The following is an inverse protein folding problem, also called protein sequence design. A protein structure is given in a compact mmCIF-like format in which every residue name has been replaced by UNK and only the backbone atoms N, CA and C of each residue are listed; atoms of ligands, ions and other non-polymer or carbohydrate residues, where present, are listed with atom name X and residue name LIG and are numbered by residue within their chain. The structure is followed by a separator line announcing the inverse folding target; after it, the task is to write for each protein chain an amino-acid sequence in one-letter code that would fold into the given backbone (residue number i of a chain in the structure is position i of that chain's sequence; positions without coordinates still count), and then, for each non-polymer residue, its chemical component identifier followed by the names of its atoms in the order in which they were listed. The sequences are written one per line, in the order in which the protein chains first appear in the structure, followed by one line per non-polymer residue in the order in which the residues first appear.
data_IF_390835191716
#
_entry.id   IF_390835191716
#
_cell.length_a   1.000
_cell.length_b   1.000
_cell.length_c   1.000
_cell.angle_alpha   90.00
_cell.angle_beta   90.00
_cell.angle_gamma   90.00
#
_symmetry.space_group_name_H-M   'P 1'
#
loop_
_entity.id
_entity.type
_entity.pdbx_description
1 polymer ?
#
# COMPACT_ATOMS: atom_id res chain seq x y z
N UNK A 1 -23.20 -7.81 42.92
CA UNK A 1 -23.50 -8.17 41.13
C UNK A 1 -23.68 -7.02 40.78
N UNK A 2 -21.80 -6.25 40.42
CA UNK A 2 -21.32 -6.23 39.78
C UNK A 2 -19.67 -6.04 39.92
N UNK A 3 -18.74 -7.08 40.43
CA UNK A 3 -17.19 -6.24 40.27
C UNK A 3 -16.88 -5.67 38.82
N UNK A 4 -16.22 -4.83 39.00
CA UNK A 4 -15.10 -3.88 38.15
C UNK A 4 -13.93 -4.81 38.63
N UNK A 5 -13.52 -6.17 37.93
CA UNK A 5 -12.65 -6.63 38.01
C UNK A 5 -11.59 -5.39 36.92
N UNK A 6 -10.72 -4.25 37.59
CA UNK A 6 -9.73 -4.04 36.93
C UNK A 6 -8.50 -4.12 37.40
N UNK A 7 -7.72 -5.16 36.42
CA UNK A 7 -6.58 -5.57 37.04
C UNK A 7 -5.42 -4.70 37.47
N UNK A 8 -4.62 -4.96 38.43
CA UNK A 8 -3.41 -4.05 38.77
C UNK A 8 -2.60 -4.22 37.68
N UNK A 9 -2.25 -5.07 36.85
CA UNK A 9 -1.52 -4.49 35.61
C UNK A 9 -2.04 -3.26 34.35
N UNK A 10 -3.18 -3.14 35.00
CA UNK A 10 -3.77 -1.54 33.60
C UNK A 10 -2.72 -0.62 34.33
N UNK A 11 -2.54 -0.04 35.67
CA UNK A 11 -1.65 0.80 36.57
C UNK A 11 -0.31 0.87 36.26
N UNK A 12 0.32 -0.40 36.04
CA UNK A 12 1.47 -0.43 35.35
C UNK A 12 1.98 0.15 34.14
N UNK A 13 0.97 -0.62 32.97
CA UNK A 13 1.06 0.29 31.99
C UNK A 13 1.28 1.79 31.50
N UNK A 14 0.30 2.35 32.45
CA UNK A 14 0.56 4.14 32.85
C UNK A 14 1.57 4.57 33.00
N UNK A 15 2.35 3.65 33.75
CA UNK A 15 3.61 4.37 34.11
C UNK A 15 4.90 4.40 32.81
N UNK A 16 4.81 3.15 31.82
CA UNK A 16 5.18 2.83 31.32
C UNK A 16 5.36 3.47 29.96
N UNK A 17 4.10 4.20 29.69
CA UNK A 17 4.39 5.28 28.65
C UNK A 17 4.45 6.45 28.69
N UNK A 18 5.00 6.78 29.73
CA UNK A 18 5.11 8.70 30.02
C UNK A 18 6.69 8.24 30.79
N UNK A 19 7.96 7.13 30.82
CA UNK A 19 8.55 6.77 31.38
C UNK A 19 9.98 6.14 30.23
N UNK A 20 11.31 7.17 30.10
CA UNK A 20 12.56 6.10 29.35
C UNK A 20 13.09 5.53 30.77
N UNK A 21 12.87 4.64 31.28
CA UNK A 21 14.02 3.47 31.59
C UNK A 21 15.06 3.14 31.30
N UNK A 22 15.83 4.71 31.96
CA UNK A 22 17.69 4.78 32.13
C UNK A 22 17.56 4.85 33.92
N UNK A 23 18.11 4.26 34.73
CA UNK A 23 18.15 3.32 36.13
C UNK A 23 18.15 5.16 36.70
N UNK A 24 17.35 4.94 37.69
CA UNK A 24 17.09 6.37 38.91
C UNK A 24 16.48 7.81 38.99
N UNK A 25 15.93 8.03 37.21
CA UNK A 25 15.22 9.49 37.23
C UNK A 25 13.91 8.56 36.32
N UNK A 26 13.19 9.51 36.71
CA UNK A 26 11.76 9.15 35.84
C UNK A 26 11.34 10.14 35.03
N UNK A 27 11.96 10.04 34.04
CA UNK A 27 12.09 11.34 32.87
C UNK A 27 10.19 11.30 31.65
N UNK A 28 9.92 12.57 32.05
CA UNK A 28 8.47 12.44 31.16
C UNK A 28 8.90 12.94 29.70
N UNK A 29 8.15 12.86 29.11
CA UNK A 29 8.52 13.21 27.22
C UNK A 29 7.75 14.79 27.13
N UNK A 30 7.07 15.47 28.42
CA UNK A 30 6.27 16.52 27.92
C UNK A 30 7.52 17.81 28.52
N UNK A 31 7.19 18.70 27.06
CA UNK A 31 7.99 19.79 27.16
C UNK A 31 7.08 21.06 27.46
N UNK A 32 7.25 22.12 27.96
CA UNK A 32 6.41 22.71 28.40
C UNK A 32 7.12 24.12 27.89
N UNK A 33 6.35 25.31 26.90
CA UNK A 33 6.72 26.64 26.65
C UNK A 33 6.11 27.73 26.88
N UNK A 34 6.49 28.64 27.13
CA UNK A 34 5.79 30.05 27.45
C UNK A 34 6.56 31.11 27.06
N UNK A 35 5.58 31.77 26.38
CA UNK A 35 6.27 32.94 25.18
C UNK A 35 5.11 34.20 25.52
N UNK A 36 6.42 34.98 26.14
CA UNK A 36 5.72 36.20 27.01
C UNK A 36 6.36 37.16 25.68
N UNK A 37 5.75 38.61 25.94
CA UNK A 37 6.18 39.26 24.89
C UNK A 37 7.84 39.79 25.15
N UNK A 38 8.28 39.93 26.35
CA UNK A 38 9.39 39.69 26.82
C UNK A 38 10.74 38.56 27.33
N UNK A 39 9.77 37.47 27.01
CA UNK A 39 10.82 36.42 27.30
C UNK A 39 10.10 34.71 26.91
N UNK A 40 10.71 34.07 26.08
CA UNK A 40 10.50 32.61 26.11
C UNK A 40 11.15 31.98 27.24
N UNK A 41 10.41 30.92 27.87
CA UNK A 41 10.71 30.02 29.03
C UNK A 41 10.39 28.71 28.30
N UNK A 42 11.45 28.06 28.38
CA UNK A 42 11.67 27.01 27.26
C UNK A 42 12.00 25.48 28.93
N UNK A 43 11.00 24.41 29.10
CA UNK A 43 10.61 23.68 30.57
C UNK A 43 11.16 22.59 29.67
N UNK A 44 11.97 21.74 29.47
CA UNK A 44 12.12 20.39 28.88
C UNK A 44 11.83 18.87 30.44
N UNK A 45 11.64 17.92 29.43
CA UNK A 45 11.24 16.81 30.07
C UNK A 45 10.23 17.22 31.63
N UNK A 46 9.37 17.73 31.31
CA UNK A 46 8.17 18.00 32.28
C UNK A 46 8.17 17.15 33.45
N UNK A 47 8.75 16.96 34.61
CA UNK A 47 8.50 16.71 35.72
C UNK A 47 7.88 16.90 36.95
N UNK A 48 6.40 16.47 37.27
CA UNK A 48 5.79 16.44 38.28
C UNK A 48 6.85 17.65 39.62
N UNK A 49 7.70 16.75 39.66
CA UNK A 49 8.37 18.06 41.08
C UNK A 49 9.25 19.07 40.68
N UNK A 50 9.59 18.87 39.34
CA UNK A 50 9.91 19.83 38.68
C UNK A 50 9.19 21.43 38.12
N UNK A 51 8.12 20.64 37.81
CA UNK A 51 6.61 21.86 37.74
C UNK A 51 6.60 22.62 38.89
N UNK A 52 6.28 22.15 39.90
CA UNK A 52 6.02 22.99 41.03
C UNK A 52 6.99 23.30 41.84
N UNK A 53 8.33 23.05 41.47
CA UNK A 53 9.90 24.04 41.41
C UNK A 53 9.85 25.33 40.78
N UNK A 54 9.47 25.19 39.34
CA UNK A 54 9.85 25.82 38.56
C UNK A 54 8.51 27.09 38.65
N UNK A 55 7.60 26.86 39.35
CA UNK A 55 6.83 27.74 39.45
C UNK A 55 6.00 28.56 40.23
N UNK A 56 7.04 28.03 41.68
CA UNK A 56 7.54 28.75 43.29
C UNK A 56 7.99 29.70 42.69
N UNK A 57 8.49 30.44 41.77
CA UNK A 57 9.64 31.51 41.28
C UNK A 57 9.17 32.63 40.72
N UNK A 58 7.63 32.14 39.54
CA UNK A 58 6.81 32.95 38.88
C UNK A 58 6.20 33.56 40.10
N UNK A 59 6.74 34.72 40.51
CA UNK A 59 4.96 35.82 41.23
C UNK A 59 4.24 36.04 40.64
N UNK A 60 3.11 35.13 40.41
CA UNK A 60 1.67 35.62 40.27
C UNK A 60 0.32 34.86 40.90
N UNK A 61 0.17 35.38 41.44
CA UNK A 61 -0.78 34.88 42.23
C UNK A 61 -0.89 33.81 43.13
N UNK A 62 -1.41 34.79 44.44
CA UNK A 62 -1.82 33.82 46.02
C UNK A 62 -2.74 32.90 46.22
N UNK A 63 -3.14 32.08 45.10
CA UNK A 63 -4.15 31.23 45.18
C UNK A 63 -4.12 30.09 45.12
N UNK A 64 -2.52 29.35 45.66
CA UNK A 64 -2.45 27.81 45.34
C UNK A 64 -2.69 27.39 46.82
N UNK A 65 -4.07 27.20 47.02
CA UNK A 65 -4.21 25.82 47.44
C UNK A 65 -3.72 24.23 46.96
N UNK A 66 -2.57 24.18 47.50
CA UNK A 66 -2.04 22.93 47.69
C UNK A 66 -2.30 21.99 48.61
N UNK A 67 -3.03 20.82 48.48
CA UNK A 67 -3.41 19.97 49.66
C UNK A 67 -1.49 19.86 50.14
N UNK A 68 -1.33 20.02 51.22
CA UNK A 68 -0.31 19.62 51.91
C UNK A 68 -0.22 18.20 51.80
N UNK A 69 0.99 18.01 51.63
CA UNK A 69 1.51 16.33 50.94
C UNK A 69 1.78 15.74 52.09
N UNK A 70 1.88 16.72 53.45
CA UNK A 70 1.85 15.92 54.81
C UNK A 70 0.60 15.93 55.51
N UNK A 71 -0.70 15.90 55.11
CA UNK A 71 -2.13 16.31 55.61
C UNK A 71 -3.23 15.22 55.14
N UNK A 72 -3.14 14.93 54.46
CA UNK A 72 -4.06 13.31 53.92
C UNK A 72 -3.90 11.81 54.63
N UNK A 73 -4.60 12.06 56.01
CA UNK A 73 -4.88 10.53 56.33
C UNK A 73 -6.36 10.17 56.10
N UNK A 74 -6.21 8.65 55.32
CA UNK A 74 -7.36 8.09 55.06
C UNK A 74 -8.01 8.41 53.39
N UNK A 75 -7.63 7.74 52.46
CA UNK A 75 -8.02 8.21 51.16
C UNK A 75 -7.70 8.91 50.09
N UNK A 76 -6.41 8.31 49.91
CA UNK A 76 -5.53 8.94 48.55
C UNK A 76 -6.45 8.70 47.23
N UNK A 77 -7.53 9.25 46.81
CA UNK A 77 -8.34 9.17 45.05
C UNK A 77 -6.82 9.40 44.45
N UNK A 78 -5.91 8.58 43.80
CA UNK A 78 -4.76 8.74 43.14
C UNK A 78 -4.58 9.72 41.93
N UNK A 79 -6.15 10.52 41.55
CA UNK A 79 -5.72 11.46 40.35
C UNK A 79 -5.64 12.56 41.13
N UNK A 80 -6.01 12.90 42.14
CA UNK A 80 -5.87 14.53 42.60
C UNK A 80 -4.33 14.96 42.42
N UNK A 81 -3.47 14.10 42.76
CA UNK A 81 -2.13 14.52 42.28
C UNK A 81 -1.44 14.23 41.06
N UNK A 82 -2.16 14.07 40.26
CA UNK A 82 -1.49 13.71 38.62
C UNK A 82 -1.50 15.15 37.80
N UNK A 83 -0.11 14.94 37.40
CA UNK A 83 0.45 16.30 36.64
C UNK A 83 -0.90 16.51 35.87
N UNK A 84 -1.53 15.62 35.07
CA UNK A 84 -2.95 16.02 34.01
C UNK A 84 -3.82 17.21 35.00
N UNK A 85 -4.14 16.67 36.07
CA UNK A 85 -5.26 16.87 37.20
C UNK A 85 -4.72 18.73 37.21
N UNK A 86 -3.43 18.55 37.40
CA UNK A 86 -3.00 20.18 38.04
C UNK A 86 -3.11 21.13 36.74
N UNK A 87 -2.43 20.58 35.20
CA UNK A 87 -2.52 20.85 33.99
C UNK A 87 -3.71 21.41 33.65
N UNK A 88 -4.80 21.07 33.46
CA UNK A 88 -6.60 21.18 33.79
C UNK A 88 -6.72 22.30 34.45
N UNK A 89 -6.49 22.10 35.70
CA UNK A 89 -6.70 23.35 36.73
C UNK A 89 -5.77 24.51 36.60
N UNK A 90 -4.67 24.73 36.03
CA UNK A 90 -3.73 25.66 36.23
C UNK A 90 -3.99 26.36 34.58
N UNK A 91 -4.10 25.38 33.33
CA UNK A 91 -4.21 26.16 32.43
C UNK A 91 -5.27 25.59 31.81
N UNK A 92 -6.07 24.62 31.99
CA UNK A 92 -7.35 24.65 31.12
C UNK A 92 -7.16 23.40 30.03
N UNK A 93 -5.88 22.44 30.16
CA UNK A 93 -5.80 21.67 29.21
C UNK A 93 -6.93 20.50 29.26
N UNK A 94 -7.67 20.75 27.84
CA UNK A 94 -8.39 19.59 27.49
C UNK A 94 -8.16 18.09 27.87
N UNK A 95 -8.87 17.41 28.91
CA UNK A 95 -8.97 16.13 28.81
C UNK A 95 -8.38 15.33 28.23
N UNK A 96 -8.93 15.62 26.47
CA UNK A 96 -8.96 14.93 25.08
C UNK A 96 -7.07 14.99 25.13
N UNK A 97 -6.23 15.93 25.24
CA UNK A 97 -4.95 15.79 24.54
C UNK A 97 -4.64 14.78 25.93
N UNK A 98 -4.69 14.85 27.28
CA UNK A 98 -4.26 13.68 27.72
C UNK A 98 -5.14 12.02 27.12
N UNK A 99 -5.82 12.21 26.75
CA UNK A 99 -6.67 10.61 26.43
C UNK A 99 -5.92 10.85 25.06
N UNK A 100 -5.63 11.06 24.45
CA UNK A 100 -4.54 11.27 23.23
C UNK A 100 -3.46 10.71 23.39
N UNK A 101 -2.83 11.28 24.66
CA UNK A 101 -1.42 10.55 25.28
C UNK A 101 -1.64 9.04 25.31
N UNK A 102 -2.49 9.12 26.50
CA UNK A 102 -2.71 7.53 27.04
C UNK A 102 -2.87 6.59 25.49
N UNK A 103 -4.19 6.83 24.88
CA UNK A 103 -4.46 6.38 23.80
C UNK A 103 -3.78 5.96 22.56
N UNK A 104 -2.92 5.17 22.06
CA UNK A 104 -3.02 5.19 20.26
C UNK A 104 -4.66 5.91 19.45
N UNK A 105 -5.02 6.17 19.99
CA UNK A 105 -6.43 6.13 19.42
C UNK A 105 -5.84 7.59 19.01
N UNK A 106 -7.36 7.72 17.58
CA UNK A 106 -6.95 8.83 16.95
C UNK A 106 -7.55 10.24 17.12
N UNK A 107 -6.83 11.17 18.09
CA UNK A 107 -7.70 12.28 18.64
C UNK A 107 -7.18 13.55 17.39
N UNK A 108 -8.43 13.83 16.58
CA UNK A 108 -8.19 14.63 15.94
C UNK A 108 -8.09 16.61 16.34
N UNK A 109 -8.27 17.64 15.61
CA UNK A 109 -7.90 18.24 15.96
C UNK A 109 -8.95 19.50 16.43
N UNK A 110 -8.81 20.12 16.90
CA UNK A 110 -10.15 21.12 17.73
C UNK A 110 -9.25 22.22 18.24
N UNK A 111 -10.68 23.40 17.67
CA UNK A 111 -10.10 24.74 18.68
C UNK A 111 -11.19 25.29 19.43
N UNK A 112 -11.06 25.98 20.46
CA UNK A 112 -12.56 26.31 21.31
C UNK A 112 -11.47 27.61 22.07
N UNK A 113 -12.26 28.74 21.82
CA UNK A 113 -12.68 30.35 22.98
C UNK A 113 -13.24 29.94 24.43
N UNK A 114 -11.95 30.26 24.90
CA UNK A 114 -12.37 30.48 26.33
C UNK A 114 -12.72 31.24 26.59
N UNK A 115 -13.63 31.38 27.80
CA UNK A 115 -14.37 32.73 27.94
C UNK A 115 -14.25 32.60 29.97
N UNK A 116 -13.81 33.25 30.61
CA UNK A 116 -14.31 34.29 31.89
C UNK A 116 -15.27 34.87 32.38
N UNK A 117 -16.05 34.80 32.88
CA UNK A 117 -17.00 36.04 33.44
C UNK A 117 -17.56 36.68 32.04
N UNK A 118 -17.69 35.99 31.06
CA UNK A 118 -18.73 36.36 29.57
C UNK A 118 -17.70 36.84 28.78
N UNK A 119 -16.67 37.56 29.44
CA UNK A 119 -14.85 37.82 28.25
C UNK A 119 -14.21 36.58 28.05
N UNK A 120 -14.08 36.93 26.60
CA UNK A 120 -13.00 35.69 26.09
C UNK A 120 -11.78 36.18 26.45
N UNK A 121 -11.04 35.22 26.45
CA UNK A 121 -9.67 35.33 27.56
C UNK A 121 -8.98 34.79 26.52
N UNK A 122 -9.16 33.44 26.04
CA UNK A 122 -7.77 32.69 25.14
C UNK A 122 -8.60 31.97 23.96
N UNK A 123 -7.29 31.65 22.71
CA UNK A 123 -7.98 30.71 21.90
C UNK A 123 -7.11 29.35 22.64
N UNK A 124 -7.83 27.97 22.83
CA UNK A 124 -7.19 26.85 22.94
C UNK A 124 -7.59 26.25 21.78
N UNK A 125 -6.39 25.44 21.52
CA UNK A 125 -6.37 24.44 20.91
C UNK A 125 -5.68 23.34 20.69
N UNK A 126 -5.74 21.92 19.56
CA UNK A 126 -5.21 21.01 20.16
C UNK A 126 -5.03 19.76 18.36
N UNK A 127 -3.67 19.87 18.27
CA UNK A 127 -3.36 18.93 17.04
C UNK A 127 -2.61 18.34 17.56
N UNK A 128 -2.52 17.64 15.81
CA UNK A 128 -1.33 15.99 16.27
C UNK A 128 -0.50 16.32 14.86
N UNK A 129 0.43 15.97 15.01
CA UNK A 129 1.46 15.46 13.63
C UNK A 129 1.83 14.09 14.00
N UNK A 130 2.05 13.32 12.68
CA UNK A 130 2.33 12.22 11.99
C UNK A 130 3.83 12.22 11.68
N UNK A 131 4.82 11.79 12.55
CA UNK A 131 6.12 11.49 12.34
C UNK A 131 6.65 10.35 11.19
N UNK A 132 7.25 10.47 10.25
CA UNK A 132 7.60 9.37 9.59
C UNK A 132 6.74 7.97 9.25
N UNK A 133 7.67 6.71 8.65
CA UNK A 133 7.12 5.75 8.75
C UNK A 133 7.74 4.85 9.61
N UNK A 134 8.10 5.31 11.11
CA UNK A 134 8.00 5.10 12.31
C UNK A 134 8.43 5.99 13.72
N UNK A 135 8.41 7.18 13.23
CA UNK A 135 8.60 7.92 14.60
C UNK A 135 7.05 8.47 15.91
N UNK A 136 7.62 9.03 16.52
CA UNK A 136 6.47 9.02 17.83
C UNK A 136 5.78 10.23 17.32
N UNK A 137 4.76 10.28 17.60
CA UNK A 137 3.50 11.50 17.19
C UNK A 137 3.95 12.52 17.81
N UNK A 138 3.86 13.84 17.78
CA UNK A 138 4.22 15.00 17.96
C UNK A 138 2.69 15.20 18.64
N UNK A 139 2.07 15.43 19.75
CA UNK A 139 1.05 16.58 19.96
C UNK A 139 0.94 17.65 21.01
N UNK A 140 0.19 18.40 20.29
CA UNK A 140 0.70 19.71 21.23
C UNK A 140 -0.79 20.60 21.57
N UNK A 141 -0.77 20.80 22.72
CA UNK A 141 -1.95 22.02 23.19
C UNK A 141 -1.06 23.09 23.40
N UNK A 142 -2.37 24.54 22.59
CA UNK A 142 -1.73 25.52 22.71
C UNK A 142 -2.65 26.18 23.33
N UNK A 143 -2.66 27.71 23.99
CA UNK A 143 -3.79 28.42 24.36
C UNK A 143 -3.22 29.75 24.39
N UNK A 144 -3.17 30.91 23.20
CA UNK A 144 -3.19 31.74 22.66
C UNK A 144 -4.07 32.89 23.60
N UNK A 145 -3.83 33.62 24.62
CA UNK A 145 -4.08 34.48 24.93
C UNK A 145 -4.73 36.31 24.14
N UNK A 146 -5.94 36.12 24.44
CA UNK A 146 -6.52 37.09 23.70
C UNK A 146 -6.27 38.97 24.25
N UNK A 147 -5.55 39.09 25.47
CA UNK A 147 -5.12 40.10 26.04
C UNK A 147 -3.88 39.95 25.88
N UNK A 148 -3.30 41.10 25.16
CA UNK A 148 -1.72 41.89 25.11
C UNK A 148 -0.70 41.49 26.14
N UNK A 149 -1.37 41.35 27.15
CA UNK A 149 -0.20 41.45 28.37
C UNK A 149 0.18 39.93 28.95
N UNK A 150 -0.37 38.82 28.36
CA UNK A 150 -0.72 37.47 28.50
C UNK A 150 0.39 36.54 27.44
N UNK A 151 1.13 35.62 27.97
CA UNK A 151 1.86 34.66 27.22
C UNK A 151 1.12 33.67 26.80
N UNK A 152 2.05 33.64 25.21
CA UNK A 152 0.76 32.06 24.58
C UNK A 152 1.43 31.00 25.00
N UNK A 153 0.82 29.97 25.83
CA UNK A 153 1.51 28.67 26.42
C UNK A 153 1.08 27.64 25.53
N UNK A 154 2.29 26.88 25.65
CA UNK A 154 2.27 25.36 24.51
C UNK A 154 2.99 24.09 25.43
N UNK A 155 2.15 22.90 25.49
CA UNK A 155 2.34 22.00 25.85
C UNK A 155 2.56 21.18 24.57
N UNK A 156 4.03 20.34 24.60
CA UNK A 156 4.23 19.54 23.55
C UNK A 156 4.93 18.46 24.09
N UNK A 157 3.90 17.32 23.01
CA UNK A 157 4.63 15.44 23.93
C UNK A 157 5.10 15.40 22.51
N UNK A 158 6.28 14.56 22.77
CA UNK A 158 7.21 13.88 21.98
C UNK A 158 7.46 15.16 21.05
N UNK A 159 8.92 16.42 21.94
CA UNK A 159 8.75 17.46 20.69
C UNK A 159 9.91 16.92 19.68
N UNK A 160 10.16 17.24 18.91
CA UNK A 160 11.52 17.01 17.28
C UNK A 160 12.76 17.92 18.48
N UNK A 161 13.80 17.12 18.77
CA UNK A 161 14.73 18.03 19.11
C UNK A 161 15.23 19.03 18.00
N UNK A 162 15.12 18.73 16.36
CA UNK A 162 15.60 19.72 15.34
C UNK A 162 14.56 21.15 15.93
N UNK A 163 13.71 20.61 15.82
CA UNK A 163 12.38 21.70 15.90
C UNK A 163 12.87 22.27 17.16
N UNK A 164 12.94 21.84 18.27
CA UNK A 164 13.15 22.51 19.82
C UNK A 164 14.74 23.61 19.78
N UNK A 165 15.41 23.10 18.69
CA UNK A 165 16.74 23.57 18.67
C UNK A 165 16.43 24.31 17.80
N UNK A 166 16.34 24.81 16.81
CA UNK A 166 15.73 25.88 16.04
C UNK A 166 14.82 27.12 16.54
N UNK A 167 14.01 26.40 17.74
CA UNK A 167 12.86 27.39 18.76
C UNK A 167 14.06 28.22 19.85
N UNK A 168 14.88 27.30 20.33
CA UNK A 168 15.84 27.80 21.22
C UNK A 168 17.06 28.53 20.57
N UNK A 169 17.21 27.91 19.39
CA UNK A 169 18.17 29.39 18.90
C UNK A 169 17.64 31.04 18.95
N UNK A 170 15.90 30.41 18.22
CA UNK A 170 15.25 31.53 17.79
C UNK A 170 15.29 33.05 19.78
N UNK A 171 14.94 31.95 20.60
CA UNK A 171 15.32 32.76 21.85
C UNK A 171 16.71 33.51 22.18
N UNK A 172 17.59 33.05 21.68
CA UNK A 172 18.73 33.12 21.98
C UNK A 172 19.15 35.04 21.37
N UNK A 173 18.97 34.47 20.06
CA UNK A 173 19.07 35.50 19.13
C UNK A 173 18.20 36.73 19.03
N UNK A 174 19.05 37.95 18.24
CA UNK A 174 18.05 39.66 18.30
C UNK A 174 16.63 38.92 17.57
N UNK A 175 16.31 38.05 16.83
CA UNK A 175 15.17 37.14 15.81
C UNK A 175 13.76 36.15 17.06
N UNK A 176 13.88 36.84 18.27
CA UNK A 176 12.72 36.75 19.11
C UNK A 176 11.43 37.07 19.02
N UNK A 177 10.79 38.79 17.96
CA UNK A 177 10.06 39.00 17.59
C UNK A 177 9.74 37.84 16.24
N UNK A 178 10.48 36.93 16.15
CA UNK A 178 9.46 35.79 15.02
C UNK A 178 8.63 34.24 15.93
N UNK A 179 9.54 34.54 16.87
CA UNK A 179 8.50 33.84 18.03
C UNK A 179 7.42 33.95 18.97
N UNK A 180 6.94 35.51 18.72
CA UNK A 180 6.14 36.15 19.07
C UNK A 180 4.50 36.21 17.99
N UNK A 181 5.23 35.57 16.85
CA UNK A 181 4.17 35.65 15.70
C UNK A 181 3.24 34.81 16.37
N UNK A 182 1.92 35.06 16.21
CA UNK A 182 0.65 33.71 16.46
C UNK A 182 1.15 32.45 15.49
N UNK A 183 0.96 31.33 16.55
CA UNK A 183 1.29 29.67 15.30
C UNK A 183 2.95 30.15 15.13
N UNK A 184 3.66 30.55 15.52
CA UNK A 184 5.58 30.17 15.16
C UNK A 184 5.69 29.15 15.62
N UNK A 185 5.45 28.81 16.78
CA UNK A 185 5.97 27.71 17.17
C UNK A 185 5.16 26.16 16.07
N UNK A 186 3.96 26.28 15.76
CA UNK A 186 3.27 25.46 14.80
C UNK A 186 3.94 24.88 13.35
N UNK A 187 4.52 26.58 12.78
CA UNK A 187 5.25 26.41 11.76
C UNK A 187 6.50 26.19 11.89
N UNK A 188 7.43 26.21 13.66
CA UNK A 188 8.63 24.83 13.31
C UNK A 188 8.35 23.90 13.34
N UNK A 189 7.16 23.56 13.84
CA UNK A 189 6.64 21.77 14.43
C UNK A 189 6.53 21.52 12.99
N UNK A 190 5.74 22.02 11.99
CA UNK A 190 5.34 21.62 10.76
C UNK A 190 6.49 21.49 9.84
N UNK A 191 7.54 22.47 9.69
CA UNK A 191 8.63 22.47 8.45
C UNK A 191 9.03 21.27 9.37
N UNK A 192 9.89 20.78 10.50
CA UNK A 192 10.33 19.91 10.88
C UNK A 192 10.15 18.66 10.14
N UNK A 193 8.58 18.50 10.00
CA UNK A 193 7.92 17.07 9.69
C UNK A 193 7.81 17.13 8.46
N UNK A 194 7.83 18.45 7.65
CA UNK A 194 7.70 18.38 5.73
C UNK A 194 8.79 17.92 5.86
N UNK A 195 10.40 18.14 6.22
CA UNK A 195 11.45 17.88 6.04
C UNK A 195 11.79 16.23 6.35
N UNK A 196 11.42 15.43 7.37
CA UNK A 196 10.94 14.28 7.73
C UNK A 196 10.53 13.31 6.38
N UNK A 197 9.40 13.76 6.40
CA UNK A 197 8.45 12.96 4.94
C UNK A 197 9.44 13.13 4.05
N UNK A 198 9.88 14.92 3.62
CA UNK A 198 10.73 14.66 1.95
C UNK A 198 11.56 13.65 2.51
N UNK A 199 12.44 13.36 3.02
CA UNK A 199 13.44 11.91 3.09
C UNK A 199 12.83 10.85 2.91
N UNK A 200 11.79 10.71 3.89
CA UNK A 200 11.19 9.60 3.57
C UNK A 200 10.33 9.01 2.01
N UNK A 201 10.54 10.16 1.48
CA UNK A 201 10.05 10.14 0.07
C UNK A 201 10.98 9.54 -0.86
N UNK A 202 12.32 9.67 -0.40
CA UNK A 202 13.35 9.77 -1.37
C UNK A 202 14.08 7.66 -1.24
N UNK A 203 13.90 7.75 -0.19
CA UNK A 203 14.08 5.18 -0.70
C UNK A 203 13.38 5.34 -1.71
N UNK A 204 11.94 5.14 -1.34
CA UNK A 204 10.94 4.37 -2.49
C UNK A 204 11.36 4.79 -3.76
N UNK A 205 11.54 6.50 -4.07
CA UNK A 205 12.33 6.70 -5.45
C UNK A 205 13.28 5.88 -5.42
N UNK A 206 14.43 5.59 -4.73
CA UNK A 206 15.63 5.51 -5.37
C UNK A 206 15.90 3.86 -5.81
N UNK A 207 14.84 3.12 -5.05
CA UNK A 207 14.43 1.99 -5.00
C UNK A 207 13.64 2.32 -6.43
N UNK A 208 12.53 2.73 -6.94
CA UNK A 208 11.81 2.28 -8.11
C UNK A 208 12.68 2.92 -9.53
N UNK A 209 13.67 3.45 -8.84
CA UNK A 209 14.71 4.29 -10.29
C UNK A 209 15.28 3.02 -10.56
N UNK A 210 15.59 2.13 -9.81
CA UNK A 210 16.75 0.79 -9.84
C UNK A 210 16.07 0.05 -10.60
N UNK A 211 14.38 0.08 -10.25
CA UNK A 211 13.60 -0.63 -11.58
C UNK A 211 13.53 -0.43 -12.69
N UNK A 212 13.17 1.30 -13.00
CA UNK A 212 13.29 1.31 -13.93
C UNK A 212 14.47 1.60 -15.01
N UNK A 213 16.02 1.81 -14.47
CA UNK A 213 16.99 1.59 -14.83
C UNK A 213 17.42 0.16 -15.26
N UNK A 214 16.42 -1.41 -15.06
CA UNK A 214 17.10 -2.54 -14.86
C UNK A 214 16.85 -2.47 -16.49
N UNK A 215 17.50 -3.83 -17.09
CA UNK A 215 17.36 -4.34 -18.03
C UNK A 215 16.64 -5.62 -18.48
N UNK A 216 15.31 -5.13 -18.37
CA UNK A 216 14.42 -6.20 -18.04
C UNK A 216 14.89 -7.43 -18.97
N UNK A 217 15.14 -7.62 -20.01
CA UNK A 217 15.47 -8.80 -20.85
C UNK A 217 16.76 -9.60 -20.10
N UNK A 218 17.22 -9.17 -19.20
CA UNK A 218 18.13 -10.22 -18.41
C UNK A 218 17.31 -10.79 -17.23
N UNK A 219 16.50 -10.23 -16.56
CA UNK A 219 15.40 -11.26 -15.88
C UNK A 219 14.75 -12.66 -16.16
N UNK A 220 15.11 -13.78 -15.25
CA UNK A 220 14.49 -14.95 -14.95
C UNK A 220 12.48 -15.07 -14.42
N UNK A 221 12.62 -15.80 -14.46
CA UNK A 221 10.87 -16.08 -13.82
C UNK A 221 10.87 -15.75 -12.61
N UNK A 222 11.49 -15.90 -11.97
CA UNK A 222 11.64 -16.45 -10.33
C UNK A 222 12.01 -14.50 -10.21
N UNK A 223 12.96 -13.96 -10.45
CA UNK A 223 13.56 -12.49 -10.46
C UNK A 223 12.08 -11.75 -10.69
N UNK A 224 11.27 -11.97 -11.90
CA UNK A 224 10.02 -11.25 -12.41
C UNK A 224 9.29 -11.11 -11.28
N UNK A 225 8.50 -12.29 -10.60
CA UNK A 225 7.93 -12.47 -9.46
C UNK A 225 8.35 -11.56 -8.30
N UNK A 226 10.16 -11.79 -7.93
CA UNK A 226 10.37 -10.56 -6.90
C UNK A 226 10.44 -9.46 -7.00
N UNK A 227 10.65 -8.92 -8.24
CA UNK A 227 10.72 -7.68 -8.75
C UNK A 227 9.08 -7.05 -8.40
N UNK A 228 7.90 -7.74 -8.85
CA UNK A 228 6.52 -7.39 -9.19
C UNK A 228 5.78 -7.26 -7.70
N UNK A 229 6.53 -8.25 -6.47
CA UNK A 229 6.64 -8.02 -4.92
C UNK A 229 6.95 -7.02 -4.40
N UNK A 230 8.27 -6.86 -4.68
CA UNK A 230 9.13 -5.25 -3.84
C UNK A 230 8.24 -4.39 -5.04
N UNK A 231 8.30 -3.92 -6.34
CA UNK A 231 7.13 -2.92 -6.47
C UNK A 231 5.78 -2.66 -5.90
N UNK A 232 5.02 -3.91 -5.72
CA UNK A 232 3.61 -3.69 -4.65
C UNK A 232 3.96 -3.52 -3.60
N UNK A 233 5.23 -3.48 -2.63
CA UNK A 233 5.48 -3.07 -1.42
C UNK A 233 5.67 -1.76 -1.71
N UNK A 234 6.34 -1.23 -2.82
CA UNK A 234 6.76 0.33 -2.84
C UNK A 234 5.71 0.95 -3.00
N UNK A 235 4.83 0.01 -4.13
CA UNK A 235 3.31 1.18 -4.32
C UNK A 235 2.45 1.27 -2.95
N UNK A 236 2.46 0.33 -2.16
CA UNK A 236 1.91 0.40 -0.67
C UNK A 236 2.65 1.42 0.10
N UNK A 237 3.65 1.34 0.07
CA UNK A 237 3.95 2.11 1.25
C UNK A 237 4.38 3.65 0.81
N UNK A 238 4.17 3.79 -0.47
CA UNK A 238 4.01 5.10 -1.76
C UNK A 238 2.46 5.54 -0.92
N UNK A 239 0.98 5.24 -1.05
CA UNK A 239 0.27 4.99 -0.68
C UNK A 239 -0.06 5.63 0.83
N UNK A 240 0.66 4.65 1.67
CA UNK A 240 1.02 4.96 2.89
C UNK A 240 1.46 6.58 3.39
N UNK A 241 2.45 6.97 2.41
CA UNK A 241 2.86 8.13 2.48
C UNK A 241 1.94 9.24 2.10
N UNK A 242 1.22 8.90 1.05
CA UNK A 242 0.41 10.06 0.49
C UNK A 242 -0.29 9.80 1.50
N UNK A 243 -1.12 9.31 2.49
CA UNK A 243 -2.22 9.08 3.70
C UNK A 243 -1.65 10.01 4.54
N UNK A 244 -0.36 10.16 4.88
CA UNK A 244 0.26 11.01 6.14
C UNK A 244 0.73 12.46 5.49
N UNK A 245 0.68 12.62 4.06
CA UNK A 245 0.83 13.50 3.55
C UNK A 245 -0.71 14.88 3.71
N UNK A 246 -1.47 14.12 3.53
CA UNK A 246 -3.17 13.81 3.43
C UNK A 246 -3.04 14.76 4.85
N UNK A 247 -2.89 14.06 5.27
CA UNK A 247 -2.81 14.20 6.85
C UNK A 247 -2.25 15.54 7.18
N UNK A 248 -0.53 15.73 7.51
CA UNK A 248 -0.14 17.19 6.94
C UNK A 248 -1.08 18.00 6.83
N UNK A 249 -1.18 17.84 5.05
CA UNK A 249 -2.14 19.34 4.70
C UNK A 249 -3.10 19.52 5.61
N UNK A 250 -4.37 18.84 5.61
CA UNK A 250 -5.40 19.27 6.73
C UNK A 250 -5.00 19.49 8.12
N UNK A 251 -3.74 19.28 8.36
CA UNK A 251 -3.77 20.25 9.90
C UNK A 251 -2.85 21.12 9.50
N UNK A 252 -2.42 21.59 8.31
CA UNK A 252 -1.47 23.10 8.36
C UNK A 252 -2.77 24.02 7.94
N UNK A 253 -4.14 23.04 7.05
CA UNK A 253 -5.04 23.90 6.84
C UNK A 253 -5.92 24.40 7.94
N UNK A 254 -5.93 23.51 8.96
CA UNK A 254 -6.63 23.88 10.10
C UNK A 254 -5.82 24.79 11.10
N UNK A 255 -4.84 25.34 11.26
CA UNK A 255 -3.84 26.04 11.64
C UNK A 255 -3.88 27.18 10.85
N UNK A 256 -4.21 27.52 9.84
CA UNK A 256 -4.19 28.15 9.05
C UNK A 256 -5.86 29.13 8.95
N UNK A 257 -6.75 28.34 9.50
CA UNK A 257 -8.21 28.71 10.07
C UNK A 257 -8.34 29.30 11.15
N UNK A 258 -7.20 28.66 12.32
CA UNK A 258 -7.34 28.74 13.57
C UNK A 258 -6.31 30.47 13.49
N UNK A 259 -5.57 30.36 12.81
CA UNK A 259 -5.05 32.16 12.56
C UNK A 259 -5.59 32.72 11.98
N UNK A 260 -6.80 32.86 11.25
CA UNK A 260 -7.50 33.11 10.42
C UNK A 260 -8.59 33.65 11.97
N UNK A 261 -8.99 32.81 12.56
CA UNK A 261 -10.05 32.88 14.17
C UNK A 261 -9.41 34.34 14.92
N UNK A 262 -7.97 33.81 15.32
CA UNK A 262 -7.21 34.74 16.37
C UNK A 262 -7.59 36.05 15.52
N UNK A 263 -6.87 35.91 14.19
CA UNK A 263 -6.91 37.68 13.75
C UNK A 263 -8.06 38.11 14.18
N UNK A 264 -9.14 37.89 13.55
CA UNK A 264 -10.49 38.36 13.99
C UNK A 264 -10.72 38.53 15.44
N UNK A 265 -10.25 37.22 16.37
CA UNK A 265 -10.80 37.96 17.53
C UNK A 265 -9.81 39.12 18.71
N UNK A 266 -8.77 39.20 17.92
CA UNK A 266 -8.02 39.98 18.39
C UNK A 266 -7.86 41.82 17.68
N UNK A 267 -8.31 41.63 16.38
CA UNK A 267 -8.50 43.25 15.24
C UNK A 267 -9.57 43.76 16.74
N UNK A 268 -10.93 42.83 16.65
CA UNK A 268 -12.42 43.28 17.76
C UNK A 268 -11.76 43.77 18.84
N UNK A 269 -11.18 42.78 19.07
CA UNK A 269 -10.60 43.57 20.83
C UNK A 269 -9.89 45.05 20.56
N UNK A 270 -8.74 45.14 19.86
CA UNK A 270 -8.43 46.59 19.43
C UNK A 270 -9.48 47.94 18.79
N UNK A 271 -10.75 47.32 18.50
CA UNK A 271 -11.57 48.28 17.76
C UNK A 271 -12.52 49.15 18.83
N UNK A 272 -12.47 47.99 20.46
CA UNK A 272 -12.86 48.06 21.51
C UNK A 272 -12.24 49.16 22.57
N UNK A 273 -10.82 48.99 22.79
CA UNK A 273 -10.53 50.24 23.22
C UNK A 273 -10.36 51.32 22.58
N UNK A 274 -10.76 51.74 21.39
CA UNK A 274 -10.36 53.10 21.35
C UNK A 274 -11.69 53.67 20.80
N UNK A 275 -12.62 52.85 21.49
CA UNK A 275 -14.37 54.24 21.06
C UNK A 275 -14.30 54.38 22.88
N UNK A 276 -13.08 54.24 24.18
CA UNK A 276 -13.39 54.41 25.32
C UNK A 276 -12.61 56.37 25.63
N UNK A 277 -11.85 56.85 24.59
CA UNK A 277 -11.45 58.07 24.56
C UNK A 277 -12.34 59.20 24.09
N UNK A 278 -12.99 60.01 24.94
CA UNK A 278 -13.96 61.23 24.61
C UNK A 278 -12.75 62.18 23.95
N UNK A 279 -13.00 62.39 22.95
CA UNK A 279 -12.96 63.93 22.26
C UNK A 279 -13.45 64.00 20.90
N UNK A 280 -14.66 64.75 20.81
CA UNK A 280 -15.05 64.42 19.06
C UNK A 280 -14.31 65.56 18.23
N UNK A 281 -13.93 65.17 17.46
CA UNK A 281 -13.32 65.72 16.17
C UNK A 281 -11.54 65.96 16.32
N UNK A 282 -10.88 64.58 15.50
CA UNK A 282 -9.98 65.38 14.48
C UNK A 282 -9.78 64.49 13.45
N UNK A 283 -9.65 65.02 12.26
CA UNK A 283 -9.95 64.48 10.67
C UNK A 283 -8.96 63.14 11.16
N UNK A 284 -9.09 62.08 10.31
CA UNK A 284 -7.56 61.11 9.81
C UNK A 284 -7.59 59.84 10.23
N UNK A 285 -8.34 59.13 9.50
CA UNK A 285 -8.11 57.87 9.16
C UNK A 285 -8.76 57.19 8.26
N UNK A 286 -9.03 57.36 6.81
CA UNK A 286 -9.07 57.32 6.11
C UNK A 286 -8.47 55.16 6.08
N UNK A 287 -9.31 54.81 6.79
CA UNK A 287 -8.99 53.19 6.78
C UNK A 287 -9.62 53.12 5.46
N UNK A 288 -8.90 52.69 4.23
CA UNK A 288 -9.08 51.83 3.22
C UNK A 288 -10.13 50.42 3.41
N UNK A 289 -11.31 50.73 3.11
CA UNK A 289 -12.03 49.16 2.30
C UNK A 289 -10.86 48.56 1.94
N UNK A 290 -9.62 47.76 2.59
CA UNK A 290 -9.46 46.77 1.95
C UNK A 290 -10.42 45.66 1.33
N UNK A 291 -10.42 45.93 -0.09
CA UNK A 291 -11.06 44.86 -0.77
C UNK A 291 -10.99 43.23 -0.35
N UNK A 292 -11.53 42.96 -0.23
CA UNK A 292 -11.72 40.91 -0.37
C UNK A 292 -10.96 41.06 -1.88
N UNK A 293 -9.18 41.53 -1.78
CA UNK A 293 -9.03 40.91 -2.44
C UNK A 293 -8.48 39.35 -1.90
N UNK A 294 -9.25 38.66 -2.89
CA UNK A 294 -8.75 37.25 -2.52
C UNK A 294 -7.14 37.48 -2.77
N UNK A 295 -6.58 36.50 -1.54
CA UNK A 295 -5.49 37.06 -1.44
C UNK A 295 -5.01 34.98 -2.09
N UNK A 296 -4.81 35.35 -3.53
CA UNK A 296 -4.82 34.35 -4.48
C UNK A 296 -3.82 32.97 -3.84
N UNK A 297 -4.19 32.50 -3.35
CA UNK A 297 -3.67 31.54 -2.76
C UNK A 297 -2.56 30.69 -3.06
N UNK A 298 -2.05 30.93 -4.14
CA UNK A 298 -1.06 30.60 -5.30
C UNK A 298 0.26 31.22 -4.82
N UNK A 299 0.90 30.28 -3.91
CA UNK A 299 2.30 29.91 -3.18
C UNK A 299 2.18 28.54 -3.18
N UNK A 300 2.43 27.80 -3.59
CA UNK A 300 2.98 26.28 -3.64
C UNK A 300 3.11 25.67 -2.65
N UNK A 301 2.09 25.32 -2.05
CA UNK A 301 2.27 24.48 -0.65
C UNK A 301 2.94 23.56 -0.53
N UNK A 302 4.16 23.36 -0.13
CA UNK A 302 5.88 22.41 -0.43
C UNK A 302 5.17 20.92 0.30
N UNK A 303 4.09 21.16 0.69
CA UNK A 303 3.12 19.58 0.94
C UNK A 303 2.62 19.02 -0.05
N UNK A 304 1.88 19.70 -1.02
CA UNK A 304 1.08 19.70 -2.09
C UNK A 304 2.56 19.08 -3.24
N UNK A 305 3.18 19.90 -3.04
CA UNK A 305 4.78 19.39 -3.97
C UNK A 305 5.03 17.99 -3.39
N UNK A 306 5.53 17.31 -2.23
CA UNK A 306 5.36 16.12 -2.11
C UNK A 306 4.40 15.36 -2.64
N UNK A 307 3.02 15.71 -1.82
CA UNK A 307 1.77 14.96 -2.87
C UNK A 307 2.08 14.38 -4.29
N UNK A 308 2.70 15.47 -5.16
CA UNK A 308 2.62 15.66 -6.36
C UNK A 308 3.57 14.20 -6.79
N UNK A 309 4.77 14.75 -6.30
CA UNK A 309 6.06 13.54 -6.64
C UNK A 309 5.72 12.21 -6.17
N UNK A 310 4.80 11.69 -5.02
CA UNK A 310 4.19 10.41 -4.32
C UNK A 310 3.14 10.49 -5.21
N UNK A 311 2.51 10.67 -6.22
CA UNK A 311 1.33 10.24 -6.54
C UNK A 311 2.30 9.90 -7.76
N UNK A 312 3.11 10.61 -8.38
CA UNK A 312 3.57 10.54 -9.42
C UNK A 312 4.86 9.28 -9.77
N UNK A 313 5.11 8.76 -8.67
CA UNK A 313 6.22 7.71 -8.20
C UNK A 313 5.03 6.18 -8.32
N UNK A 314 4.02 6.43 -7.40
CA UNK A 314 3.30 5.50 -7.35
C UNK A 314 2.44 5.24 -8.78
N UNK A 315 2.10 5.81 -9.63
CA UNK A 315 1.68 5.82 -10.99
C UNK A 315 3.04 5.52 -12.11
N UNK A 316 4.03 5.66 -11.78
CA UNK A 316 5.01 5.30 -12.44
C UNK A 316 5.21 3.36 -12.07
N UNK A 317 5.09 3.29 -10.58
CA UNK A 317 5.38 1.75 -10.18
C UNK A 317 4.05 1.02 -10.36
N UNK A 318 3.05 1.50 -10.51
CA UNK A 318 2.43 0.80 -11.65
C UNK A 318 2.06 0.41 -12.43
N UNK A 319 2.59 1.58 -13.75
CA UNK A 319 3.16 1.07 -14.84
C UNK A 319 4.38 -0.08 -15.20
N UNK A 320 5.47 0.11 -14.21
CA UNK A 320 6.33 -1.02 -14.11
C UNK A 320 5.55 -2.31 -13.78
N UNK A 321 5.24 -2.38 -12.71
CA UNK A 321 3.91 -3.85 -12.56
C UNK A 321 3.41 -3.85 -13.72
N UNK A 322 2.99 -3.39 -14.48
CA UNK A 322 1.99 -3.63 -15.40
C UNK A 322 3.07 -4.14 -16.31
N UNK A 323 4.38 -3.29 -16.95
CA UNK A 323 4.95 -4.08 -17.34
C UNK A 323 5.57 -5.45 -17.21
N UNK A 324 5.55 -5.70 -16.57
CA UNK A 324 6.45 -7.10 -15.66
C UNK A 324 5.34 -8.06 -16.27
N UNK A 325 4.09 -7.92 -15.36
CA UNK A 325 2.46 -8.56 -15.91
C UNK A 325 2.56 -9.07 -17.63
N UNK A 326 2.94 -8.07 -18.33
CA UNK A 326 2.74 -7.88 -19.95
C UNK A 326 3.71 -8.69 -20.46
N UNK A 327 4.64 -8.42 -20.05
CA UNK A 327 5.92 -9.47 -20.69
C UNK A 327 5.85 -10.97 -20.27
N UNK A 328 5.58 -11.15 -18.99
CA UNK A 328 5.38 -12.14 -18.40
C UNK A 328 4.38 -13.27 -19.06
N UNK A 329 3.34 -12.67 -19.84
CA UNK A 329 2.02 -13.00 -20.37
C UNK A 329 2.94 -13.32 -21.81
N UNK A 330 3.26 -12.44 -22.27
CA UNK A 330 3.87 -12.23 -23.78
C UNK A 330 4.87 -13.98 -23.40
N UNK A 331 5.94 -13.95 -22.57
CA UNK A 331 7.00 -15.34 -22.53
C UNK A 331 6.47 -16.63 -22.90
N UNK A 332 4.96 -16.27 -21.42
CA UNK A 332 3.95 -17.78 -21.61
C UNK A 332 3.59 -17.72 -22.99
N UNK A 333 3.31 -17.02 -23.47
CA UNK A 333 2.41 -17.29 -24.79
C UNK A 333 3.09 -17.68 -26.03
N UNK A 334 4.60 -17.22 -25.81
CA UNK A 334 5.84 -17.31 -26.75
C UNK A 334 5.73 -19.52 -26.25
N UNK A 335 6.34 -20.04 -25.45
CA UNK A 335 6.30 -20.57 -24.74
C UNK A 335 5.11 -21.83 -24.75
N UNK A 336 4.00 -21.42 -24.83
CA UNK A 336 2.92 -22.26 -25.53
C UNK A 336 2.73 -22.40 -27.17
N UNK A 337 3.47 -21.30 -27.93
CA UNK A 337 3.44 -21.29 -29.47
C UNK A 337 4.72 -22.46 -29.18
N UNK A 338 5.84 -22.93 -28.64
CA UNK A 338 7.08 -23.29 -29.14
C UNK A 338 6.42 -24.82 -28.68
N UNK A 339 5.89 -24.76 -27.56
CA UNK A 339 5.09 -26.28 -27.26
C UNK A 339 4.45 -26.83 -28.29
N UNK A 340 2.70 -26.16 -28.80
CA UNK A 340 2.41 -26.43 -30.29
C UNK A 340 3.09 -26.59 -31.17
N UNK A 341 4.44 -26.05 -31.20
CA UNK A 341 4.99 -26.60 -32.52
C UNK A 341 5.72 -27.50 -32.42
N UNK A 342 6.77 -27.99 -31.24
CA UNK A 342 7.23 -29.47 -31.08
C UNK A 342 6.17 -30.44 -30.99
N UNK A 343 4.77 -30.14 -30.58
CA UNK A 343 3.63 -31.11 -30.73
C UNK A 343 3.08 -31.48 -31.60
N UNK A 344 3.31 -30.72 -32.43
CA UNK A 344 2.97 -30.85 -33.94
C UNK A 344 4.03 -31.39 -34.80
N UNK A 345 5.16 -31.03 -34.66
CA UNK A 345 6.43 -31.67 -35.16
C UNK A 345 6.39 -33.57 -34.52
N UNK A 346 6.03 -33.74 -33.26
CA UNK A 346 6.05 -35.13 -32.49
C UNK A 346 4.88 -35.56 -33.29
N UNK A 347 3.58 -34.99 -33.54
CA UNK A 347 2.84 -35.65 -34.51
C UNK A 347 2.94 -36.07 -35.42
N UNK A 348 3.63 -35.04 -36.40
CA UNK A 348 3.87 -35.72 -37.98
C UNK A 348 5.04 -36.54 -37.90
N UNK A 349 5.96 -36.35 -37.13
CA UNK A 349 6.75 -37.70 -36.72
C UNK A 349 6.42 -38.94 -36.55
N UNK A 350 5.56 -39.08 -35.80
CA UNK A 350 5.19 -40.32 -35.39
C UNK A 350 3.95 -40.47 -36.17
N UNK A 351 3.29 -39.78 -37.04
CA UNK A 351 2.16 -40.30 -38.31
C UNK A 351 3.27 -40.75 -39.13
N UNK A 352 4.21 -40.44 -39.47
CA UNK A 352 5.49 -40.89 -40.37
C UNK A 352 5.71 -42.07 -40.12
N UNK A 353 6.13 -42.28 -38.48
CA UNK A 353 6.12 -43.89 -37.84
C UNK A 353 4.95 -44.73 -37.94
N UNK A 354 3.99 -44.28 -38.03
CA UNK A 354 2.72 -44.94 -38.33
C UNK A 354 2.67 -46.08 -39.30
N UNK A 355 2.71 -44.88 -40.38
CA UNK A 355 3.38 -45.16 -41.70
C UNK A 355 4.25 -45.98 -42.10
N UNK A 356 5.05 -46.69 -41.58
CA UNK A 356 6.38 -47.07 -41.70
C UNK A 356 6.26 -48.22 -41.09
N UNK A 357 5.31 -48.42 -39.72
CA UNK A 357 5.07 -49.77 -39.20
C UNK A 357 3.86 -50.25 -39.82
N UNK A 358 2.96 -49.69 -40.45
CA UNK A 358 1.58 -49.96 -41.18
C UNK A 358 2.05 -50.81 -42.24
N UNK A 359 3.58 -50.25 -43.44
CA UNK A 359 4.00 -50.87 -44.82
C UNK A 359 4.79 -52.39 -43.87
N UNK A 360 5.35 -52.19 -42.94
CA UNK A 360 6.14 -53.85 -42.28
C UNK A 360 5.19 -54.46 -42.02
N UNK A 361 4.01 -54.34 -41.33
CA UNK A 361 2.89 -54.95 -40.91
C UNK A 361 2.05 -55.83 -42.12
N UNK A 362 2.01 -54.87 -43.67
CA UNK A 362 1.35 -55.54 -44.72
C UNK A 362 2.53 -56.64 -45.35
N UNK A 363 3.62 -56.58 -45.44
CA UNK A 363 5.04 -57.19 -45.55
C UNK A 363 4.53 -58.33 -44.69
N UNK A 364 4.45 -58.34 -43.45
CA UNK A 364 4.98 -60.02 -42.53
C UNK A 364 2.79 -60.38 -42.87
N UNK A 365 1.76 -59.54 -43.34
CA UNK A 365 0.88 -60.06 -43.72
C UNK A 365 1.02 -60.83 -45.13
N UNK A 366 1.86 -60.89 -45.84
CA UNK A 366 1.76 -60.84 -47.07
C UNK A 366 2.52 -62.38 -47.37
N UNK A 367 3.73 -62.52 -46.29
CA UNK A 367 4.87 -63.66 -46.11
C UNK A 367 4.09 -64.90 -45.01
N UNK A 368 3.11 -64.39 -43.99
CA UNK A 368 2.51 -65.05 -43.22
C UNK A 368 2.08 -66.87 -43.83
N UNK A 369 1.04 -66.47 -43.95
CA UNK A 369 0.19 -67.44 -44.63
C UNK A 369 1.20 -68.74 -45.33
N UNK A 370 2.07 -68.09 -46.81
CA UNK A 370 3.33 -68.73 -47.25
C UNK A 370 4.52 -69.56 -46.25
N UNK A 371 4.68 -68.65 -45.15
CA UNK A 371 5.89 -69.39 -44.12
C UNK A 371 5.12 -70.62 -43.66
N UNK A 372 3.62 -70.24 -43.05
CA UNK A 372 2.60 -71.24 -42.12
C UNK A 372 2.46 -72.53 -42.93
N UNK A 373 2.40 -72.62 -44.44
CA UNK A 373 2.07 -73.50 -45.75
C UNK A 373 2.97 -73.76 -45.92
N UNK A 374 4.27 -73.35 -45.91
CA UNK A 374 5.97 -74.11 -46.45
C UNK A 374 5.75 -74.95 -45.14
N UNK A 375 5.80 -74.29 -43.89
CA UNK A 375 5.86 -75.22 -42.93
C UNK A 375 5.33 -76.94 -42.40
N UNK A 376 3.87 -76.62 -43.03
CA UNK A 376 3.17 -77.27 -43.06
C UNK A 376 3.40 -78.43 -44.01
N UNK A 377 3.75 -78.27 -45.26
CA UNK A 377 3.85 -78.81 -45.80
C UNK A 377 5.53 -79.66 -45.81
N UNK A 378 6.46 -79.08 -45.50
CA UNK A 378 7.83 -79.48 -44.70
C UNK A 378 7.86 -80.55 -44.04
N UNK A 379 6.49 -80.47 -43.21
CA UNK A 379 6.31 -81.93 -42.09
C UNK A 379 5.62 -82.59 -42.75
N UNK A 380 5.19 -82.94 -43.79
CA UNK A 380 4.14 -83.82 -44.76
C UNK A 380 4.55 -84.14 -45.96
N UNK A 381 5.80 -83.37 -46.68
CA UNK A 381 5.55 -83.87 -47.53
C UNK A 381 7.35 -84.60 -48.28
N UNK A 382 7.73 -84.27 -46.89
CA UNK A 382 9.64 -85.17 -47.06
C UNK A 382 9.57 -86.59 -46.98
N UNK A 383 9.49 -87.38 -48.29
CA UNK A 383 9.53 -89.02 -47.64
C UNK A 383 11.24 -89.05 -48.51
N UNK A 384 12.32 -89.67 -47.56
CA UNK A 384 13.59 -89.72 -48.46
C UNK A 384 13.27 -91.27 -48.50
N UNK A 385 13.79 -91.23 -49.69
CA UNK A 385 13.93 -92.78 -49.98
C UNK A 385 15.55 -93.14 -50.41
N UNK A 386 16.11 -94.50 -50.04
CA UNK A 386 17.33 -94.99 -49.11
C UNK A 386 18.40 -93.98 -50.42
N UNK A 387 18.25 -93.29 -51.75
CA UNK A 387 19.60 -93.66 -52.64
C UNK A 387 19.53 -91.98 -53.01
N UNK A 388 19.79 -91.36 -52.07
CA UNK A 388 20.22 -89.77 -52.07
C UNK A 388 19.64 -88.72 -53.22
N UNK A 389 18.58 -89.42 -54.03
CA UNK A 389 17.85 -88.63 -55.16
C UNK A 389 16.76 -88.04 -54.29
N UNK A 390 16.69 -86.18 -54.22
CA UNK A 390 15.44 -85.86 -53.84
C UNK A 390 14.23 -85.66 -55.28
N UNK A 391 13.30 -86.33 -54.79
CA UNK A 391 12.44 -85.95 -56.37
C UNK A 391 10.94 -85.49 -55.37
N UNK A 392 11.06 -84.40 -57.09
CA UNK A 392 9.85 -83.13 -56.69
C UNK A 392 8.09 -83.70 -56.43
N UNK A 393 7.75 -84.22 -55.50
CA UNK A 393 5.80 -84.54 -55.45
C UNK A 393 5.37 -84.45 -56.74
N UNK A 394 4.98 -85.08 -57.00
CA UNK A 394 3.35 -84.52 -58.30
C UNK A 394 2.58 -83.92 -57.62
N UNK A 395 2.33 -83.68 -56.30
CA UNK A 395 1.52 -82.92 -55.38
C UNK A 395 2.08 -81.29 -55.31
N UNK A 396 3.10 -80.70 -55.70
CA UNK A 396 3.31 -79.57 -55.56
C UNK A 396 2.53 -78.16 -56.10
N UNK A 397 1.67 -79.01 -57.03
CA UNK A 397 0.50 -77.97 -57.29
C UNK A 397 -0.65 -77.25 -56.33
N UNK A 398 -0.50 -78.41 -55.27
CA UNK A 398 -1.39 -78.06 -53.83
C UNK A 398 -1.22 -77.00 -53.34
N UNK A 399 0.45 -76.52 -53.28
CA UNK A 399 1.19 -75.32 -52.91
C UNK A 399 0.07 -73.96 -52.77
N UNK A 400 0.99 -74.04 -54.27
CA UNK A 400 -0.06 -72.53 -54.67
C UNK A 400 -1.43 -72.26 -54.35
N UNK A 401 -2.43 -73.83 -54.66
CA UNK A 401 -3.62 -73.70 -55.10
C UNK A 401 -4.19 -73.36 -53.71
N UNK A 402 -3.65 -73.60 -52.48
CA UNK A 402 -4.08 -73.43 -50.99
C UNK A 402 -3.32 -72.06 -50.80
N UNK A 403 -2.14 -71.33 -50.89
CA UNK A 403 -1.65 -70.40 -50.36
C UNK A 403 -2.16 -68.79 -50.97
N UNK A 404 -2.29 -69.33 -52.68
CA UNK A 404 -3.04 -67.84 -53.18
C UNK A 404 -4.34 -67.44 -52.63
N UNK A 405 -5.17 -68.43 -52.08
CA UNK A 405 -6.95 -67.85 -51.70
C UNK A 405 -6.40 -67.73 -50.27
N UNK A 406 -5.88 -68.17 -49.06
CA UNK A 406 -5.57 -68.09 -48.09
C UNK A 406 -4.66 -65.94 -47.87
N UNK A 407 -3.68 -66.23 -48.13
CA UNK A 407 -3.62 -64.47 -48.60
C UNK A 407 -4.48 -63.60 -48.96
N UNK A 408 -5.49 -63.93 -49.89
CA UNK A 408 -6.25 -62.61 -50.33
C UNK A 408 -7.54 -63.12 -49.37
N UNK A 409 -7.73 -64.26 -48.71
CA UNK A 409 -8.60 -63.80 -47.39
C UNK A 409 -7.81 -62.76 -46.23
N UNK A 410 -6.72 -63.25 -45.74
CA UNK A 410 -5.71 -62.22 -45.16
C UNK A 410 -6.32 -60.37 -45.38
N UNK A 411 -5.37 -60.33 -46.59
CA UNK A 411 -5.93 -58.76 -47.26
C UNK A 411 -7.44 -58.68 -47.05
N UNK A 412 -8.23 -58.71 -47.36
CA UNK A 412 -9.88 -58.80 -47.70
C UNK A 412 -9.92 -58.22 -46.01
N UNK A 413 -10.11 -59.43 -45.37
CA UNK A 413 -9.91 -59.06 -43.78
C UNK A 413 -9.40 -58.04 -43.31
N UNK A 414 -8.19 -57.79 -43.43
CA UNK A 414 -7.67 -56.20 -43.17
C UNK A 414 -7.81 -54.91 -43.53
N UNK A 415 -8.40 -55.23 -44.72
CA UNK A 415 -8.77 -54.06 -45.86
C UNK A 415 -10.36 -53.59 -45.37
N UNK A 416 -11.21 -54.65 -45.18
CA UNK A 416 -12.91 -54.68 -44.46
C UNK A 416 -11.84 -53.76 -42.83
N UNK A 417 -11.47 -54.41 -42.23
CA UNK A 417 -10.99 -53.70 -41.02
C UNK A 417 -10.96 -52.37 -40.69
N UNK A 418 -9.58 -52.32 -41.79
CA UNK A 418 -9.42 -50.98 -41.81
C UNK A 418 -9.94 -49.95 -42.17
N UNK A 419 -10.78 -50.12 -43.21
CA UNK A 419 -12.29 -49.57 -43.52
C UNK A 419 -13.08 -48.99 -42.41
N UNK A 420 -13.46 -50.35 -41.87
CA UNK A 420 -14.33 -50.13 -40.92
C UNK A 420 -13.73 -49.10 -39.56
N UNK A 421 -12.68 -48.93 -39.37
CA UNK A 421 -12.06 -48.19 -38.16
C UNK A 421 -11.83 -46.75 -38.87
N UNK A 422 -11.68 -46.87 -40.43
CA UNK A 422 -11.36 -45.21 -40.33
C UNK A 422 -13.10 -44.47 -40.82
N UNK A 423 -14.26 -45.27 -41.01
CA UNK A 423 -15.15 -44.87 -40.70
C UNK A 423 -15.77 -44.37 -39.29
N UNK A 424 -15.15 -45.35 -38.22
CA UNK A 424 -16.08 -44.87 -36.89
C UNK A 424 -14.79 -43.94 -36.35
N UNK A 425 -13.28 -43.70 -36.80
CA UNK A 425 -12.16 -42.71 -36.32
C UNK A 425 -13.06 -41.07 -36.70
N UNK A 426 -13.56 -41.14 -38.72
CA UNK A 426 -14.17 -39.98 -38.92
C UNK A 426 -15.86 -39.21 -38.38
N UNK A 427 -16.35 -40.47 -37.81
CA UNK A 427 -17.77 -40.36 -37.28
C UNK A 427 -17.52 -39.52 -35.68
N UNK A 428 -16.30 -39.62 -35.11
CA UNK A 428 -15.42 -39.30 -33.84
C UNK A 428 -15.13 -37.85 -33.85
N UNK A 429 -14.40 -37.40 -34.88
CA UNK A 429 -14.13 -36.27 -34.73
C UNK A 429 -15.45 -35.31 -35.83
N UNK A 430 -16.52 -35.62 -35.64
CA UNK A 430 -17.52 -34.36 -36.01
C UNK A 430 -17.62 -33.83 -37.13
N UNK A 431 -16.72 -34.79 -38.26
CA UNK A 431 -16.46 -34.05 -39.62
C UNK A 431 -17.18 -34.39 -40.56
N UNK A 432 -18.54 -35.20 -40.29
CA UNK A 432 -19.68 -35.74 -40.88
C UNK A 432 -20.76 -35.17 -41.82
N UNK A 433 -20.88 -33.72 -40.50
CA UNK A 433 -21.56 -32.89 -41.14
C UNK A 433 -21.71 -31.87 -42.43
N UNK A 434 -20.07 -31.73 -42.55
CA UNK A 434 -19.60 -30.18 -42.90
C UNK A 434 -19.50 -31.03 -45.20
N UNK A 435 -19.59 -32.58 -44.91
CA UNK A 435 -19.76 -32.63 -45.94
C UNK A 435 -21.39 -32.31 -46.70
N UNK A 436 -22.00 -32.54 -46.09
CA UNK A 436 -23.81 -32.21 -46.62
C UNK A 436 -23.82 -30.87 -46.86
N UNK A 437 -23.05 -29.90 -45.78
CA UNK A 437 -23.37 -28.21 -46.37
C UNK A 437 -22.50 -27.90 -47.65
N UNK A 438 -21.78 -28.54 -48.13
CA UNK A 438 -20.88 -27.88 -49.30
C UNK A 438 -21.90 -28.65 -50.57
N UNK A 439 -22.36 -30.09 -50.00
CA UNK A 439 -23.55 -30.26 -51.16
C UNK A 439 -24.72 -29.27 -51.26
N UNK A 440 -25.47 -29.11 -50.06
CA UNK A 440 -26.42 -27.83 -50.12
C UNK A 440 -26.27 -26.87 -50.46
N UNK A 441 -24.92 -26.29 -50.59
CA UNK A 441 -24.43 -24.92 -51.18
C UNK A 441 -24.88 -25.18 -52.46
N UNK A 442 -24.02 -26.26 -53.22
CA UNK A 442 -23.75 -25.78 -54.57
C UNK A 442 -25.56 -26.51 -55.25
N UNK A 443 -25.78 -27.05 -54.38
CA UNK A 443 -27.37 -27.38 -55.26
C UNK A 443 -28.52 -25.68 -55.56
N UNK A 444 -28.45 -25.22 -54.03
CA UNK A 444 -28.79 -23.75 -53.88
C UNK A 444 -28.09 -22.44 -54.95
N UNK A 445 -26.75 -22.96 -55.67
CA UNK A 445 -26.02 -22.39 -56.33
C UNK A 445 -26.75 -22.28 -57.96
N UNK A 446 -26.96 -24.01 -58.07
CA UNK A 446 -27.70 -24.23 -59.28
C UNK A 446 -29.23 -23.79 -59.33
N UNK A 447 -29.69 -23.97 -58.26
CA UNK A 447 -31.21 -23.34 -58.33
C UNK A 447 -31.31 -21.90 -58.37
N UNK A 448 -30.68 -20.95 -58.26
CA UNK A 448 -30.49 -19.59 -58.22
C UNK A 448 -30.12 -19.56 -59.77
N UNK A 449 -28.99 -20.39 -60.86
CA UNK A 449 -28.56 -20.22 -62.14
C UNK A 449 -30.06 -20.40 -62.72
N UNK A 450 -30.75 -21.92 -62.52
CA UNK A 450 -31.98 -22.24 -63.00
C UNK A 450 -33.15 -21.10 -63.00
N UNK A 451 -33.57 -20.01 -62.09
CA UNK A 451 -34.19 -19.73 -61.91
C UNK A 451 -34.10 -18.26 -62.37
N UNK A 452 -32.31 -17.81 -63.02
CA UNK A 452 -32.48 -16.34 -64.02
C UNK A 452 -32.44 -17.04 -65.24
N UNK A 453 -32.61 -17.87 -66.11
CA UNK A 453 -32.55 -18.27 -67.03
C UNK A 453 -33.92 -18.72 -67.61
#
# INVERSE_FOLDING_TARGET
MAQHCSHPEIELRVLDVYTKSDGSQHTTLLDLLEVFPERAVWTPKLDHTRLVHHFRHVSFVEDFNFIDTLSVNGDSNPEVNSTAYWMNQRFGVSPLFFRGIISRSFTGNASLTRRQHGKRVSLDGLYRFSSGLGARMTRVWFSHSLRGDQASTYIIHSCPENAKNAMLLCTQNANRLKLLRPLAVDAFLAEDRLDEWGKDVIAPRDELVQYENSKFSLYNSAQVANAVENLHALSQLLHVIKGHLADLQERLRYLVTVHQRLQHLTSRHRRRHTTNSTYPGSFGEMHEEYTDDEEEQEDTDSTAGLMRWVTNYNERTGIRINLFFNISTQTDSRINLDIARLTSKIAVSTQRDSSSMITMAAVTMFFLPGTFISALFSMVFFDTQDNGALTVSKQAWLFPAITIPLTIVVFVLWVVWQRYRSRVDARSLGLGNRASVFEDSNNAEKDLDELLN
#
